data_IF_263765891822
#
_entry.id   IF_263765891822
#
_cell.length_a   1.000
_cell.length_b   1.000
_cell.length_c   1.000
_cell.angle_alpha   90.00
_cell.angle_beta   90.00
_cell.angle_gamma   90.00
#
_symmetry.space_group_name_H-M   'P 1'
#
loop_
_entity.id
_entity.type
_entity.pdbx_description
1 polymer ?
#
# COMPACT_ATOMS: atom_id res chain seq x y z
N UNK A 1 -16.41 -36.67 -38.01
CA UNK A 1 -15.57 -35.97 -36.62
C UNK A 1 -14.60 -34.84 -37.77
N UNK A 2 -14.49 -33.46 -37.73
CA UNK A 2 -14.94 -33.05 -36.52
C UNK A 2 -14.61 -31.35 -37.27
N UNK A 3 -15.85 -30.06 -37.15
CA UNK A 3 -15.58 -29.18 -37.83
C UNK A 3 -14.63 -28.12 -37.01
N UNK A 4 -13.54 -27.17 -37.62
CA UNK A 4 -12.88 -26.32 -37.42
C UNK A 4 -13.90 -24.93 -37.45
N UNK A 5 -14.17 -24.36 -35.56
CA UNK A 5 -14.58 -23.37 -35.29
C UNK A 5 -13.01 -22.54 -35.27
N UNK A 6 -12.83 -21.55 -36.49
CA UNK A 6 -12.18 -20.63 -36.44
C UNK A 6 -12.76 -19.26 -35.27
N UNK A 7 -12.89 -19.24 -34.35
CA UNK A 7 -13.74 -17.79 -33.69
C UNK A 7 -12.01 -16.47 -33.44
N UNK A 8 -11.95 -16.20 -34.90
CA UNK A 8 -10.92 -15.16 -35.06
C UNK A 8 -11.74 -13.65 -34.14
N UNK A 9 -11.31 -13.65 -32.75
CA UNK A 9 -11.55 -12.64 -32.20
C UNK A 9 -10.40 -11.54 -32.25
N UNK A 10 -10.96 -10.65 -33.36
CA UNK A 10 -10.76 -9.06 -33.70
C UNK A 10 -11.29 -8.31 -32.67
N UNK A 11 -10.74 -7.65 -31.73
CA UNK A 11 -11.45 -6.45 -30.65
C UNK A 11 -11.82 -5.68 -32.20
N UNK A 12 -13.59 -5.20 -31.63
CA UNK A 12 -13.82 -4.14 -32.19
C UNK A 12 -13.01 -2.63 -32.22
N UNK A 13 -12.83 -1.83 -33.35
CA UNK A 13 -11.90 -1.20 -34.05
C UNK A 13 -12.74 -0.01 -33.25
N UNK A 14 -11.95 0.71 -32.20
CA UNK A 14 -13.01 1.60 -31.31
C UNK A 14 -12.94 2.94 -32.37
N UNK A 15 -13.99 2.72 -33.07
CA UNK A 15 -14.24 3.85 -33.89
C UNK A 15 -14.43 5.38 -32.96
N UNK A 16 -13.73 6.03 -33.16
CA UNK A 16 -13.96 7.32 -32.99
C UNK A 16 -15.00 8.07 -32.51
N UNK A 17 -15.06 8.51 -31.58
CA UNK A 17 -16.01 9.32 -30.62
C UNK A 17 -15.79 10.26 -29.68
N UNK A 18 -15.29 11.81 -30.09
CA UNK A 18 -14.53 12.46 -29.22
C UNK A 18 -15.73 12.92 -28.01
N UNK A 19 -16.59 12.57 -28.12
CA UNK A 19 -18.10 13.17 -27.37
C UNK A 19 -17.74 12.05 -26.28
N UNK A 20 -17.49 10.93 -26.15
CA UNK A 20 -17.68 9.92 -25.10
C UNK A 20 -16.64 10.49 -24.15
N UNK A 21 -15.41 10.74 -24.57
CA UNK A 21 -14.34 11.44 -23.29
C UNK A 21 -14.38 12.65 -22.60
N UNK A 22 -15.55 13.61 -23.49
CA UNK A 22 -15.88 14.71 -22.88
C UNK A 22 -17.25 14.44 -21.65
N UNK A 23 -17.92 13.99 -22.14
CA UNK A 23 -18.92 13.34 -20.79
C UNK A 23 -17.96 12.72 -19.59
N UNK A 24 -17.16 11.88 -20.00
CA UNK A 24 -16.55 11.42 -18.39
C UNK A 24 -15.73 12.64 -18.03
N UNK A 25 -15.12 13.32 -18.46
CA UNK A 25 -14.22 14.74 -18.01
C UNK A 25 -15.26 15.80 -16.98
N UNK A 26 -16.45 15.80 -18.01
CA UNK A 26 -17.48 16.84 -17.32
C UNK A 26 -18.08 16.38 -15.93
N UNK A 27 -17.91 15.32 -15.70
CA UNK A 27 -18.52 14.42 -14.04
C UNK A 27 -17.29 14.65 -13.15
N UNK A 28 -16.44 15.20 -13.08
CA UNK A 28 -15.16 15.24 -12.59
C UNK A 28 -15.02 16.71 -12.11
N UNK A 29 -16.32 18.15 -12.35
CA UNK A 29 -16.34 19.11 -11.87
C UNK A 29 -16.86 18.98 -10.40
N UNK A 30 -15.65 18.95 -9.41
CA UNK A 30 -16.16 18.89 -7.97
C UNK A 30 -16.71 20.84 -7.91
N UNK A 31 -18.00 20.94 -7.59
CA UNK A 31 -18.29 22.22 -7.42
C UNK A 31 -17.77 22.36 -5.97
N UNK A 32 -16.83 23.06 -5.55
CA UNK A 32 -16.26 23.62 -4.59
C UNK A 32 -17.13 24.62 -4.15
N UNK A 33 -18.11 24.20 -3.02
CA UNK A 33 -18.82 25.28 -2.15
C UNK A 33 -17.87 26.16 -1.66
N UNK A 34 -18.60 27.65 -2.15
CA UNK A 34 -17.76 29.40 -1.49
C UNK A 34 -17.99 29.03 0.15
N UNK A 35 -16.42 29.48 0.49
CA UNK A 35 -16.22 29.85 1.73
C UNK A 35 -16.86 30.93 2.20
N UNK A 36 -17.67 31.12 3.32
CA UNK A 36 -18.07 32.12 4.01
C UNK A 36 -16.70 32.85 4.78
N UNK A 37 -16.89 33.99 4.67
CA UNK A 37 -15.66 34.89 5.23
C UNK A 37 -15.64 34.55 6.69
N UNK A 38 -14.24 35.47 7.54
CA UNK A 38 -13.90 34.70 8.49
C UNK A 38 -14.55 35.14 9.62
N UNK A 39 -14.82 34.60 10.49
CA UNK A 39 -15.34 34.57 12.15
C UNK A 39 -14.26 33.97 12.64
N UNK A 40 -13.52 34.95 13.38
CA UNK A 40 -12.59 34.58 14.67
C UNK A 40 -12.03 32.96 15.04
N UNK A 41 -10.90 33.07 14.68
CA UNK A 41 -9.68 32.06 15.80
C UNK A 41 -8.95 32.79 16.50
N UNK A 42 -8.52 32.08 18.04
CA UNK A 42 -9.16 30.95 18.36
C UNK A 42 -9.52 30.93 20.09
N UNK A 43 -10.51 30.05 20.31
CA UNK A 43 -10.23 29.53 21.02
C UNK A 43 -9.32 28.20 21.23
N UNK A 44 -8.15 27.79 21.72
CA UNK A 44 -7.50 26.50 21.39
C UNK A 44 -8.44 25.50 21.81
N UNK A 45 -9.19 24.46 20.98
CA UNK A 45 -9.78 23.67 22.35
C UNK A 45 -8.05 22.92 23.13
N UNK A 46 -8.63 23.03 24.44
CA UNK A 46 -7.80 22.68 25.26
C UNK A 46 -7.82 20.71 24.77
N UNK A 47 -6.38 20.76 24.13
CA UNK A 47 -6.63 19.13 23.50
C UNK A 47 -5.87 18.19 25.18
N UNK A 48 -6.93 17.40 25.39
CA UNK A 48 -6.75 16.52 26.23
C UNK A 48 -5.43 15.67 26.55
N UNK A 49 -4.82 16.04 27.61
CA UNK A 49 -3.55 15.67 28.61
C UNK A 49 -3.09 14.55 27.43
N UNK A 50 -1.82 14.34 27.09
CA UNK A 50 -0.97 13.35 25.95
C UNK A 50 -1.15 12.18 26.99
N UNK A 51 -2.06 11.55 26.79
CA UNK A 51 -1.66 9.41 26.83
C UNK A 51 -0.76 9.76 25.88
N UNK A 52 -0.21 8.16 26.65
CA UNK A 52 1.01 8.05 25.69
C UNK A 52 0.83 8.27 24.00
N UNK A 53 0.81 8.63 23.17
CA UNK A 53 0.64 8.92 21.61
C UNK A 53 1.01 7.46 20.97
N UNK A 54 -0.20 6.47 20.50
CA UNK A 54 -0.06 5.47 20.53
C UNK A 54 0.91 5.10 19.15
N UNK A 55 2.08 4.35 19.04
CA UNK A 55 2.66 4.36 17.99
C UNK A 55 1.89 4.09 16.35
N UNK A 56 2.90 5.11 15.77
CA UNK A 56 2.03 5.09 14.73
C UNK A 56 1.63 3.70 13.81
N UNK A 57 2.11 2.43 14.35
CA UNK A 57 1.37 0.81 13.95
C UNK A 57 0.66 0.49 15.00
N UNK A 58 0.09 1.11 15.75
CA UNK A 58 -0.68 0.97 17.03
C UNK A 58 -1.93 1.96 16.80
N UNK A 59 -2.18 2.66 15.12
CA UNK A 59 -2.93 3.30 15.12
C UNK A 59 -4.17 2.89 14.90
N UNK A 60 -5.67 2.92 15.20
CA UNK A 60 -7.08 2.73 14.50
C UNK A 60 -6.86 2.05 13.08
N UNK A 61 -6.46 3.25 12.23
CA UNK A 61 -6.65 2.69 10.95
C UNK A 61 -5.50 1.48 10.22
N UNK A 62 -4.47 1.22 11.09
CA UNK A 62 -3.50 0.12 10.53
C UNK A 62 -4.13 -1.27 10.48
N UNK A 63 -4.01 -2.15 9.48
CA UNK A 63 -4.42 -3.43 9.49
C UNK A 63 -3.77 -3.81 9.48
N UNK A 64 -4.21 -5.43 9.77
CA UNK A 64 -2.88 -6.38 9.81
C UNK A 64 -3.24 -7.21 8.72
N UNK A 65 -4.19 -6.81 7.92
CA UNK A 65 -4.46 -7.72 6.45
C UNK A 65 -4.00 -7.14 5.55
N UNK A 66 -3.46 -5.71 5.50
CA UNK A 66 -3.41 -5.30 4.18
C UNK A 66 -1.54 -5.04 4.35
N UNK A 67 -1.38 -5.76 3.22
CA UNK A 67 0.25 -5.92 3.01
C UNK A 67 0.66 -4.26 2.00
N UNK A 68 1.73 -4.10 2.53
CA UNK A 68 2.24 -3.16 1.85
C UNK A 68 3.24 -3.21 0.71
N UNK A 69 3.71 -2.94 -0.50
CA UNK A 69 4.94 -3.32 -1.35
C UNK A 69 5.72 -2.86 -0.40
N UNK A 70 6.51 -3.02 -0.14
CA UNK A 70 8.39 -2.36 0.27
C UNK A 70 9.46 -3.15 -0.92
N UNK A 71 10.24 -2.33 -1.64
CA UNK A 71 11.21 -2.97 -2.37
C UNK A 71 12.41 -2.63 -1.97
N UNK A 72 12.78 -4.13 -2.10
CA UNK A 72 14.60 -4.42 -1.08
C UNK A 72 15.50 -4.02 -2.23
N UNK A 73 16.84 -3.71 -2.08
CA UNK A 73 17.94 -3.85 -2.64
C UNK A 73 19.11 -4.42 -2.37
N UNK A 74 19.25 -5.78 -2.54
CA UNK A 74 20.01 -6.89 -2.15
C UNK A 74 21.33 -6.70 -2.98
N UNK A 75 22.27 -6.85 -2.22
CA UNK A 75 23.59 -7.16 -3.44
C UNK A 75 22.93 -8.87 -4.13
N UNK A 76 23.86 -8.67 -5.34
CA UNK A 76 23.23 -9.43 -5.96
C UNK A 76 23.75 -11.29 -5.50
N UNK A 77 24.95 -11.85 -4.89
CA UNK A 77 25.31 -12.45 -4.13
C UNK A 77 24.23 -13.23 -3.20
N UNK A 78 23.18 -12.43 -2.70
CA UNK A 78 22.17 -12.53 -1.67
C UNK A 78 20.83 -13.01 -2.41
N UNK A 79 20.64 -12.34 -3.66
CA UNK A 79 19.55 -12.27 -4.40
C UNK A 79 19.67 -13.85 -4.87
N UNK A 80 21.10 -14.14 -5.28
CA UNK A 80 20.95 -15.63 -5.91
C UNK A 80 21.03 -16.82 -4.99
N UNK A 81 21.38 -16.34 -3.54
CA UNK A 81 21.59 -17.25 -2.46
C UNK A 81 19.62 -17.68 -2.47
N UNK A 82 18.73 -16.03 -2.14
CA UNK A 82 17.71 -16.53 -1.93
C UNK A 82 16.90 -17.32 -3.06
N UNK A 83 17.26 -17.13 -4.65
CA UNK A 83 16.77 -18.04 -5.56
C UNK A 83 17.21 -19.35 -5.17
N UNK A 84 18.26 -20.16 -5.03
CA UNK A 84 18.69 -21.28 -4.19
C UNK A 84 17.46 -21.49 -2.99
N UNK A 85 17.38 -20.98 -2.04
CA UNK A 85 16.18 -21.30 -1.00
C UNK A 85 15.15 -21.75 -1.84
N UNK A 86 14.61 -20.71 -2.86
CA UNK A 86 13.50 -21.08 -2.92
C UNK A 86 13.37 -22.16 -3.93
N UNK A 87 14.61 -22.85 -4.38
CA UNK A 87 14.34 -24.21 -5.74
C UNK A 87 14.40 -25.19 -4.67
N UNK A 88 15.48 -25.10 -3.23
CA UNK A 88 15.38 -26.23 -2.38
C UNK A 88 14.45 -26.53 -1.12
N UNK A 89 13.56 -25.72 -1.24
CA UNK A 89 12.60 -25.01 -0.46
C UNK A 89 10.98 -25.53 -0.40
N UNK A 90 10.13 -25.62 -0.41
CA UNK A 90 8.62 -25.43 -0.09
C UNK A 90 8.52 -23.46 0.13
N UNK A 91 9.58 -23.05 0.35
CA UNK A 91 9.29 -21.52 0.86
C UNK A 91 10.05 -21.11 -0.53
N UNK A 92 8.89 -19.71 -0.44
CA UNK A 92 9.07 -18.58 -1.52
C UNK A 92 9.90 -17.43 -1.21
N UNK A 93 11.06 -16.94 -1.92
CA UNK A 93 11.83 -15.69 -1.80
C UNK A 93 11.08 -14.60 -0.78
N UNK A 94 9.94 -14.50 -1.13
CA UNK A 94 9.00 -13.31 0.18
C UNK A 94 8.52 -14.12 0.81
N UNK A 95 8.17 -15.15 1.21
CA UNK A 95 7.83 -15.78 2.43
C UNK A 95 9.26 -15.75 3.90
N UNK A 96 9.83 -16.48 2.97
CA UNK A 96 11.93 -16.73 3.48
C UNK A 96 11.87 -15.38 4.47
N UNK A 97 12.08 -14.07 3.40
CA UNK A 97 12.17 -13.15 3.34
C UNK A 97 11.36 -12.11 4.78
N UNK A 98 10.06 -12.58 5.00
CA UNK A 98 9.25 -12.11 5.70
C UNK A 98 9.25 -12.86 7.06
N UNK A 99 9.43 -14.26 6.83
CA UNK A 99 9.43 -15.17 8.02
C UNK A 99 11.44 -14.61 8.83
N UNK A 100 11.79 -14.14 8.43
CA UNK A 100 13.45 -13.75 9.04
C UNK A 100 13.40 -12.48 9.16
N UNK A 101 12.48 -11.30 8.19
CA UNK A 101 12.65 -9.88 8.62
C UNK A 101 11.23 -9.74 10.23
N UNK A 102 10.29 -9.79 9.95
CA UNK A 102 9.12 -9.59 10.92
C UNK A 102 9.69 -9.72 12.12
N UNK A 103 10.34 -10.89 12.29
CA UNK A 103 10.79 -11.22 14.21
C UNK A 103 11.73 -10.43 14.07
N UNK A 104 12.98 -9.83 12.98
CA UNK A 104 14.00 -8.83 13.50
C UNK A 104 13.49 -7.52 13.79
N UNK A 105 12.47 -7.40 13.02
CA UNK A 105 11.50 -5.74 13.59
C UNK A 105 10.97 -5.95 14.98
N UNK A 106 10.69 -6.75 15.13
CA UNK A 106 9.75 -6.73 16.59
C UNK A 106 10.74 -7.00 17.56
N UNK A 107 12.08 -7.56 17.69
CA UNK A 107 13.19 -7.27 18.36
C UNK A 107 14.08 -6.67 18.48
N UNK A 108 13.87 -5.47 17.32
CA UNK A 108 14.63 -4.10 17.61
C UNK A 108 13.60 -2.65 17.92
N UNK A 109 12.30 -3.07 17.73
CA UNK A 109 11.38 -2.30 18.31
C UNK A 109 11.35 -2.95 19.74
N UNK A 110 11.14 -4.10 20.45
CA UNK A 110 11.31 -4.30 21.54
C UNK A 110 12.72 -3.45 22.80
N UNK A 111 13.86 -3.38 22.12
CA UNK A 111 15.24 -2.67 22.34
C UNK A 111 15.08 -1.27 22.62
N UNK A 112 14.14 -0.82 21.32
CA UNK A 112 14.37 0.62 21.19
C UNK A 112 12.94 1.21 22.39
N UNK A 113 12.51 -0.09 23.05
CA UNK A 113 11.56 0.23 23.95
C UNK A 113 12.06 0.12 24.77
N UNK A 114 12.90 -0.64 25.31
CA UNK A 114 13.04 -0.90 26.83
C UNK A 114 14.26 0.17 27.16
N UNK A 115 14.86 0.33 26.01
CA UNK A 115 16.16 1.79 26.32
C UNK A 115 15.42 3.03 26.34
N UNK A 116 14.08 3.27 25.91
CA UNK A 116 13.72 4.39 25.84
C UNK A 116 13.10 4.53 27.62
N UNK A 117 13.40 3.00 28.38
CA UNK A 117 12.34 3.32 29.72
C UNK A 117 13.69 3.10 30.69
N UNK A 118 14.95 3.14 30.30
CA UNK A 118 15.88 4.16 31.23
C UNK A 118 16.30 5.11 31.32
#
# INVERSE_FOLDING_TARGET
MGSEGKLSSRPPSLGKGDDSLEAFIEGAGVQTPEPPAPAAHPEPPSVPEAGPRPYPWAASGVRDDVAKVFNLRLPEPYLLKLKYIAEHTPDSMQQFCLNALLPAIDAKIAALMDSAHR
#
